data_IF_707261465176
#
_entry.id   IF_707261465176
#
_cell.length_a   1.000
_cell.length_b   1.000
_cell.length_c   1.000
_cell.angle_alpha   90.00
_cell.angle_beta   90.00
_cell.angle_gamma   90.00
#
_symmetry.space_group_name_H-M   'P 1'
#
loop_
_entity.id
_entity.type
_entity.pdbx_description
1 polymer ?
#
# COMPACT_ATOMS: atom_id res chain seq x y z
N UNK A 1 -9.53 -3.86 33.39
CA UNK A 1 -10.24 -3.38 32.36
C UNK A 1 -9.49 -3.78 31.34
N UNK A 2 -8.96 -4.80 30.34
CA UNK A 2 -7.82 -4.65 29.24
C UNK A 2 -8.43 -3.55 28.81
N UNK A 3 -7.86 -2.65 27.56
CA UNK A 3 -7.96 -1.59 26.86
C UNK A 3 -8.05 -2.46 25.39
N UNK A 4 -9.36 -2.54 24.70
CA UNK A 4 -9.72 -3.40 23.72
C UNK A 4 -8.32 -2.84 22.75
N UNK A 5 -7.98 -4.09 21.54
CA UNK A 5 -7.05 -4.25 20.75
C UNK A 5 -7.03 -3.15 19.70
N UNK A 6 -6.38 -1.85 19.60
CA UNK A 6 -6.34 -0.88 18.43
C UNK A 6 -6.81 -1.95 17.41
N UNK A 7 -6.28 -3.04 16.95
CA UNK A 7 -6.65 -3.48 15.78
C UNK A 7 -8.12 -4.46 15.83
N UNK A 8 -8.75 -4.71 16.74
CA UNK A 8 -10.33 -4.75 16.92
C UNK A 8 -11.07 -3.78 16.02
N UNK A 9 -12.07 -4.26 15.59
CA UNK A 9 -12.98 -3.45 14.61
C UNK A 9 -13.96 -3.48 15.36
N UNK A 10 -15.17 -2.54 14.91
CA UNK A 10 -16.39 -2.46 15.42
C UNK A 10 -17.55 -3.40 14.52
N UNK A 11 -18.03 -4.03 14.82
CA UNK A 11 -19.46 -4.67 14.06
C UNK A 11 -20.06 -3.52 12.95
N UNK A 12 -20.23 -4.54 12.03
CA UNK A 12 -20.96 -3.31 10.48
C UNK A 12 -19.89 -2.11 10.46
N UNK A 13 -19.29 -1.38 10.83
CA UNK A 13 -17.91 -0.31 10.69
C UNK A 13 -17.02 -0.40 9.66
N UNK A 14 -15.92 0.03 9.43
CA UNK A 14 -15.40 0.18 8.24
C UNK A 14 -14.35 -1.29 8.56
N UNK A 15 -14.38 -2.00 7.34
CA UNK A 15 -13.74 -3.49 7.42
C UNK A 15 -12.23 -3.40 6.91
N UNK A 16 -11.26 -4.10 7.69
CA UNK A 16 -9.96 -4.73 7.08
C UNK A 16 -9.35 -3.47 6.20
N UNK A 17 -9.89 -3.95 5.13
CA UNK A 17 -9.78 -3.04 3.55
C UNK A 17 -9.81 -1.32 3.44
N UNK A 18 -11.05 -1.36 4.34
CA UNK A 18 -11.26 0.07 4.23
C UNK A 18 -10.32 1.23 5.08
N UNK A 19 -9.79 -0.18 6.44
CA UNK A 19 -8.63 0.70 7.18
C UNK A 19 -7.44 0.62 6.93
N UNK A 20 -6.97 -0.34 6.19
CA UNK A 20 -5.82 -0.25 5.06
C UNK A 20 -5.72 0.90 4.33
N UNK A 21 -6.77 0.87 3.37
CA UNK A 21 -6.79 1.86 2.40
C UNK A 21 -6.51 3.71 3.31
N UNK A 22 -7.22 3.43 4.32
CA UNK A 22 -7.26 5.04 5.19
C UNK A 22 -5.59 5.35 5.56
N UNK A 23 -4.43 3.67 5.92
CA UNK A 23 -3.46 3.90 6.47
C UNK A 23 -2.76 4.57 5.43
N UNK A 24 -2.70 3.35 3.97
CA UNK A 24 -1.75 3.35 2.67
C UNK A 24 -1.81 4.74 1.94
N UNK A 25 -3.41 5.13 2.19
CA UNK A 25 -3.68 6.50 1.48
C UNK A 25 -3.01 7.81 2.02
N UNK A 26 -2.00 7.75 3.55
CA UNK A 26 -1.22 8.79 3.78
C UNK A 26 0.30 8.34 3.80
N UNK A 27 1.05 9.33 3.13
CA UNK A 27 2.33 9.23 2.50
C UNK A 27 3.09 9.22 3.79
N UNK A 28 2.72 9.88 3.96
CA UNK A 28 3.59 10.13 5.55
C UNK A 28 3.81 9.48 6.79
N UNK A 29 2.89 8.29 6.80
CA UNK A 29 2.72 7.10 7.38
C UNK A 29 3.70 6.16 6.78
N UNK A 30 3.75 6.06 5.00
CA UNK A 30 4.59 5.24 4.52
C UNK A 30 5.89 5.43 4.59
N UNK A 31 6.17 6.44 4.58
CA UNK A 31 7.38 7.15 5.19
C UNK A 31 8.10 6.83 6.40
N UNK A 32 7.58 7.13 7.13
CA UNK A 32 7.53 7.00 9.32
C UNK A 32 7.78 5.67 9.12
N UNK A 33 6.64 4.70 8.51
CA UNK A 33 6.82 3.02 8.82
C UNK A 33 8.32 2.46 7.81
N UNK A 34 8.75 3.16 6.67
CA UNK A 34 10.30 3.14 6.03
C UNK A 34 11.17 3.09 6.75
N UNK A 35 10.86 4.30 7.15
CA UNK A 35 12.29 4.71 8.06
C UNK A 35 12.33 4.00 9.81
N UNK A 36 10.78 3.42 10.14
CA UNK A 36 11.27 2.65 11.19
C UNK A 36 11.65 1.18 10.79
N UNK A 37 10.97 1.06 9.73
CA UNK A 37 11.61 -0.77 9.37
C UNK A 37 13.46 -0.87 8.99
N UNK A 38 13.72 0.65 8.40
CA UNK A 38 15.35 0.49 8.28
C UNK A 38 16.22 0.99 9.34
N UNK A 39 15.64 0.71 10.65
CA UNK A 39 15.96 1.36 12.00
C UNK A 39 15.62 2.74 12.87
N UNK A 40 14.94 3.97 12.17
CA UNK A 40 15.07 4.76 12.89
C UNK A 40 13.83 4.34 14.26
N UNK A 41 14.38 4.91 15.55
CA UNK A 41 13.59 4.54 16.71
C UNK A 41 13.57 5.68 17.53
N UNK A 42 14.41 7.07 17.07
CA UNK A 42 14.28 8.48 17.98
C UNK A 42 13.51 9.34 16.88
N UNK A 43 13.19 10.38 17.48
CA UNK A 43 12.27 11.42 16.80
C UNK A 43 13.19 11.89 15.95
N UNK A 44 14.43 12.07 16.54
CA UNK A 44 15.87 13.12 15.60
C UNK A 44 15.96 12.23 14.19
N UNK A 45 15.65 10.78 14.10
CA UNK A 45 15.35 9.88 13.35
C UNK A 45 15.09 10.10 11.84
N UNK A 46 13.75 10.04 12.63
CA UNK A 46 12.03 10.41 11.80
C UNK A 46 12.37 11.74 11.11
N UNK A 47 12.99 13.14 12.19
CA UNK A 47 13.15 14.57 11.86
C UNK A 47 13.75 14.73 10.44
N UNK A 48 14.60 13.72 10.09
CA UNK A 48 15.38 14.13 8.90
C UNK A 48 14.43 13.92 7.11
N UNK A 49 13.08 13.11 7.59
CA UNK A 49 12.61 13.67 6.36
C UNK A 49 11.66 15.21 6.54
N UNK A 50 11.31 15.33 4.86
CA UNK A 50 10.68 16.63 4.61
C UNK A 50 9.23 17.00 5.30
N UNK A 51 9.28 16.61 6.46
CA UNK A 51 8.08 16.85 7.48
C UNK A 51 7.95 17.77 8.79
N UNK A 52 7.32 18.78 9.15
CA UNK A 52 7.63 19.80 10.05
C UNK A 52 7.20 18.71 11.59
N UNK A 53 7.98 19.36 11.86
CA UNK A 53 8.37 18.35 13.73
C UNK A 53 6.49 18.34 14.51
N UNK A 54 5.97 19.21 14.15
CA UNK A 54 4.28 19.31 14.52
C UNK A 54 3.57 18.39 14.01
N UNK A 55 3.95 17.88 12.94
CA UNK A 55 2.98 17.18 11.90
C UNK A 55 3.71 15.80 12.02
N UNK A 56 5.06 15.57 12.10
CA UNK A 56 5.70 14.12 12.95
C UNK A 56 5.00 13.92 14.14
N UNK A 57 5.13 14.27 14.67
CA UNK A 57 4.46 14.31 16.32
C UNK A 57 3.49 13.81 16.37
N UNK A 58 2.49 14.46 15.74
CA UNK A 58 0.89 13.95 15.74
C UNK A 58 0.87 12.45 14.64
N UNK A 59 1.30 12.26 13.82
CA UNK A 59 1.58 10.78 13.12
C UNK A 59 2.15 10.04 13.59
N UNK A 60 3.34 10.12 14.29
CA UNK A 60 3.97 9.34 15.54
C UNK A 60 3.05 8.72 16.59
N UNK A 61 2.45 10.00 17.01
CA UNK A 61 1.22 9.32 17.91
C UNK A 61 0.14 8.76 17.71
N UNK A 62 -0.44 9.04 16.16
CA UNK A 62 -0.93 8.56 15.11
C UNK A 62 -0.85 6.77 15.39
N UNK A 63 -0.14 6.77 14.98
CA UNK A 63 1.06 5.24 14.80
C UNK A 63 0.94 4.19 15.97
N UNK A 64 1.45 5.02 17.26
CA UNK A 64 1.22 4.76 18.25
C UNK A 64 -0.26 4.07 18.57
N UNK A 65 -1.29 4.96 18.45
CA UNK A 65 -2.78 4.33 19.24
C UNK A 65 -3.14 3.57 17.81
N UNK A 66 -2.61 3.45 16.76
CA UNK A 66 -3.42 2.63 15.72
C UNK A 66 -2.27 1.14 15.87
N UNK A 67 -1.59 1.23 17.18
CA UNK A 67 -0.70 -0.14 17.17
C UNK A 67 0.91 -0.82 16.17
N UNK A 68 1.04 0.32 15.54
CA UNK A 68 1.75 0.76 14.46
C UNK A 68 3.30 0.33 14.86
N UNK A 69 3.28 1.52 15.92
CA UNK A 69 4.66 1.80 16.82
C UNK A 69 4.80 1.66 18.45
N UNK A 70 5.79 1.06 18.70
CA UNK A 70 5.59 1.50 20.62
C UNK A 70 6.07 2.41 20.73
N UNK A 71 5.48 2.98 21.88
CA UNK A 71 6.60 4.19 22.82
C UNK A 71 7.86 3.62 23.44
N UNK A 72 8.80 3.43 23.56
CA UNK A 72 9.66 2.77 24.51
C UNK A 72 10.37 3.70 24.99
N UNK A 73 10.55 4.18 26.54
CA UNK A 73 11.24 4.48 27.06
C UNK A 73 12.87 3.92 27.27
N UNK A 74 13.93 4.22 26.83
CA UNK A 74 14.87 3.79 27.02
C UNK A 74 16.38 4.53 28.44
N UNK A 75 15.18 5.98 28.62
CA UNK A 75 16.32 6.43 29.21
C UNK A 75 15.51 6.96 30.42
N UNK A 76 15.25 6.89 31.51
CA UNK A 76 14.74 7.80 32.41
C UNK A 76 15.11 9.02 33.07
N UNK A 77 15.94 9.53 33.07
CA UNK A 77 16.07 11.07 33.53
C UNK A 77 17.83 11.38 32.65
N UNK A 78 17.13 12.36 32.04
CA UNK A 78 16.54 12.87 31.33
C UNK A 78 15.28 11.97 30.70
N UNK A 79 14.21 11.71 30.76
CA UNK A 79 13.05 10.96 30.00
C UNK A 79 13.45 10.95 28.60
N UNK A 80 13.95 10.20 27.91
CA UNK A 80 14.26 9.96 26.73
C UNK A 80 13.01 8.38 26.18
N UNK A 81 12.60 8.88 25.62
CA UNK A 81 11.79 7.71 24.74
C UNK A 81 11.49 7.61 23.17
N UNK A 82 11.69 6.03 22.56
CA UNK A 82 11.99 6.27 21.19
C UNK A 82 10.86 5.29 20.69
N UNK A 83 10.35 5.37 19.34
CA UNK A 83 9.38 4.57 18.61
C UNK A 83 9.88 3.33 17.88
N UNK A 84 8.87 2.33 18.23
CA UNK A 84 9.94 1.11 17.70
C UNK A 84 8.94 0.30 17.19
N UNK A 85 9.07 -0.98 15.82
CA UNK A 85 7.93 -1.10 15.41
C UNK A 85 7.53 -2.41 15.89
N UNK A 86 6.20 -2.28 16.02
CA UNK A 86 5.44 -3.84 16.26
C UNK A 86 5.35 -4.56 15.00
N UNK A 87 5.38 -5.88 15.60
CA UNK A 87 4.60 -6.84 14.83
C UNK A 87 3.76 -6.50 13.76
N UNK A 88 2.69 -5.69 13.79
CA UNK A 88 1.63 -5.23 12.47
C UNK A 88 2.40 -4.15 11.82
N UNK A 89 3.62 -3.45 12.64
CA UNK A 89 4.68 -2.48 11.52
C UNK A 89 5.45 -3.41 10.73
N UNK A 90 6.26 -4.07 11.21
CA UNK A 90 6.85 -5.44 10.51
C UNK A 90 6.10 -6.21 9.38
N UNK A 91 5.21 -5.88 9.77
CA UNK A 91 3.99 -6.96 8.37
C UNK A 91 4.03 -5.98 7.67
N UNK A 92 4.16 -4.78 7.53
CA UNK A 92 3.73 -3.54 6.15
C UNK A 92 5.30 -4.12 5.42
N UNK A 93 6.53 -4.64 5.88
CA UNK A 93 7.46 -4.63 5.03
C UNK A 93 7.38 -5.01 3.45
N UNK A 94 6.39 -6.34 2.93
CA UNK A 94 5.92 -6.83 1.90
C UNK A 94 5.60 -5.90 1.07
N UNK A 95 4.43 -5.04 1.28
CA UNK A 95 4.02 -3.58 1.08
C UNK A 95 4.86 -2.29 0.45
N UNK A 96 5.63 -2.23 1.24
CA UNK A 96 6.94 -1.33 1.14
C UNK A 96 7.78 -1.66 -0.03
N UNK A 97 7.88 -3.04 -0.03
CA UNK A 97 8.78 -3.78 -1.06
C UNK A 97 8.47 -3.63 -2.44
N UNK A 98 7.28 -3.97 -2.26
CA UNK A 98 5.96 -4.23 -3.97
C UNK A 98 6.26 -2.63 -4.46
N UNK A 99 5.80 -1.39 -3.57
CA UNK A 99 5.94 -0.55 -3.76
C UNK A 99 6.85 0.49 -4.19
N UNK A 100 7.94 0.02 -3.85
CA UNK A 100 9.39 0.77 -4.55
C UNK A 100 9.88 -0.33 -5.53
N UNK A 101 10.01 -1.42 -6.18
CA UNK A 101 10.16 -2.50 -7.19
C UNK A 101 9.03 -1.29 -8.14
N UNK A 102 7.40 -1.38 -7.91
CA UNK A 102 6.54 -1.44 -9.29
C UNK A 102 6.82 0.53 -9.41
N UNK A 103 7.19 1.06 -8.56
CA UNK A 103 7.47 2.45 -8.62
C UNK A 103 8.70 2.99 -9.43
N UNK A 104 9.85 2.30 -9.14
CA UNK A 104 11.49 2.33 -9.95
C UNK A 104 11.53 1.27 -11.42
N UNK A 105 10.30 0.66 -11.57
CA UNK A 105 10.16 -0.41 -12.81
C UNK A 105 9.24 0.79 -13.63
N UNK A 106 8.08 1.37 -13.39
CA UNK A 106 7.50 2.01 -13.97
C UNK A 106 7.13 3.18 -13.84
N UNK A 107 7.59 4.09 -13.43
CA UNK A 107 7.62 5.66 -13.05
C UNK A 107 8.83 5.83 -13.60
N UNK A 108 9.19 7.03 -15.00
CA UNK A 108 10.16 7.53 -15.19
C UNK A 108 10.75 8.31 -14.54
N UNK A 109 10.35 8.96 -14.01
CA UNK A 109 11.10 9.72 -12.61
C UNK A 109 12.06 9.51 -11.88
N UNK A 110 11.33 7.82 -11.64
CA UNK A 110 12.09 6.79 -10.35
C UNK A 110 13.08 6.16 -10.83
N UNK A 111 13.26 6.13 -12.08
CA UNK A 111 14.34 5.50 -13.22
C UNK A 111 15.56 5.64 -12.92
N UNK A 112 16.28 5.41 -11.61
CA UNK A 112 17.93 5.63 -11.67
C UNK A 112 18.03 6.35 -10.18
N UNK A 113 16.67 6.88 -9.81
CA UNK A 113 16.73 7.67 -8.68
C UNK A 113 16.40 6.69 -7.23
N UNK A 114 15.42 5.74 -7.23
CA UNK A 114 15.50 4.78 -6.16
C UNK A 114 16.63 3.59 -6.04
N UNK A 115 16.68 3.38 -5.13
CA UNK A 115 18.33 3.07 -4.42
C UNK A 115 17.89 1.13 -5.39
N UNK A 116 18.66 0.25 -5.38
CA UNK A 116 18.73 -0.99 -5.72
C UNK A 116 18.89 -1.66 -5.09
N UNK A 117 17.53 -2.37 -4.95
CA UNK A 117 17.47 -3.89 -3.82
C UNK A 117 18.78 -4.94 -4.04
N UNK A 118 19.30 -5.33 -3.23
CA UNK A 118 20.54 -6.76 -3.23
C UNK A 118 19.73 -7.56 -2.45
N UNK A 119 19.71 -9.12 -2.81
CA UNK A 119 19.40 -10.25 -2.09
C UNK A 119 20.44 -10.47 -1.28
N UNK A 120 20.48 -10.63 0.03
CA UNK A 120 21.90 -11.14 0.77
C UNK A 120 22.42 -12.49 0.59
N UNK A 121 20.96 -13.13 -0.28
CA UNK A 121 21.76 -14.97 0.06
C UNK A 121 22.23 -15.12 -1.47
N UNK A 122 21.80 -14.81 -2.68
CA UNK A 122 22.30 -14.60 -3.91
C UNK A 122 23.22 -13.68 -4.74
N UNK A 123 23.16 -12.65 -3.49
CA UNK A 123 24.20 -11.62 -4.05
C UNK A 123 23.91 -10.57 -5.34
N UNK A 124 22.53 -10.92 -6.08
CA UNK A 124 21.88 -10.44 -7.37
C UNK A 124 21.19 -9.44 -6.78
N UNK A 125 21.28 -8.41 -7.41
CA UNK A 125 20.11 -7.02 -7.92
C UNK A 125 18.97 -8.18 -8.28
N UNK A 126 17.94 -7.66 -7.70
CA UNK A 126 16.15 -8.49 -7.42
C UNK A 126 15.69 -7.33 -7.79
N UNK A 127 14.23 -8.53 -8.42
CA UNK A 127 13.13 -8.06 -8.78
C UNK A 127 12.05 -8.53 -7.92
N UNK A 128 11.33 -8.13 -6.80
CA UNK A 128 10.18 -9.06 -5.91
C UNK A 128 9.19 -9.61 -7.21
N UNK A 129 8.95 -11.10 -6.69
CA UNK A 129 8.08 -11.58 -7.32
C UNK A 129 6.82 -12.46 -6.53
N UNK A 130 5.47 -11.91 -6.69
CA UNK A 130 4.37 -12.55 -6.26
C UNK A 130 4.11 -13.84 -6.43
N UNK A 131 4.33 -15.16 -5.37
CA UNK A 131 3.67 -16.33 -5.53
C UNK A 131 3.02 -16.53 -4.33
N UNK A 132 2.15 -17.73 -4.66
CA UNK A 132 1.36 -18.45 -3.47
C UNK A 132 1.98 -19.38 -2.53
N UNK A 133 2.12 -18.91 -1.11
CA UNK A 133 2.95 -19.42 -0.31
C UNK A 133 2.52 -20.66 0.11
N UNK A 134 1.32 -21.55 -0.70
CA UNK A 134 0.90 -23.08 -0.16
C UNK A 134 1.40 -23.61 -1.66
N UNK A 135 1.78 -23.16 -3.14
CA UNK A 135 2.30 -24.08 -3.74
C UNK A 135 3.16 -23.52 -4.67
N UNK A 136 3.50 -22.34 -4.29
CA UNK A 136 5.16 -21.98 -4.52
C UNK A 136 5.60 -21.50 -5.93
N UNK A 137 3.87 -21.17 -6.44
CA UNK A 137 4.19 -20.48 -8.08
C UNK A 137 3.30 -19.16 -8.22
N UNK A 138 3.57 -18.86 -9.27
CA UNK A 138 3.58 -17.46 -9.24
C UNK A 138 2.14 -16.82 -9.33
N UNK A 139 1.53 -15.62 -8.72
CA UNK A 139 0.70 -15.35 -8.61
C UNK A 139 0.44 -14.10 -9.27
N UNK A 140 -0.99 -14.04 -10.43
CA UNK A 140 -0.89 -12.73 -10.96
C UNK A 140 -2.73 -12.70 -10.46
N UNK A 141 -3.20 -11.28 -11.11
CA UNK A 141 -4.82 -11.08 -10.80
C UNK A 141 -5.52 -12.00 -11.77
N UNK A 142 -5.03 -13.06 -12.45
CA UNK A 142 -5.79 -13.83 -13.57
C UNK A 142 -5.88 -15.05 -12.66
N UNK A 143 -5.00 -15.53 -11.67
CA UNK A 143 -4.48 -16.67 -10.88
C UNK A 143 -5.38 -16.43 -9.99
N UNK A 144 -5.81 -15.48 -9.07
CA UNK A 144 -6.64 -15.65 -7.84
C UNK A 144 -8.01 -15.20 -8.63
N UNK A 145 -8.61 -15.79 -7.45
CA UNK A 145 -10.11 -15.58 -7.14
C UNK A 145 -10.65 -14.92 -5.86
N UNK A 146 -11.19 -13.91 -6.16
CA UNK A 146 -11.25 -13.14 -4.83
C UNK A 146 -13.17 -12.57 -4.74
N UNK A 147 -13.25 -13.00 -3.82
CA UNK A 147 -14.78 -12.80 -3.29
C UNK A 147 -14.79 -12.09 -1.98
N UNK A 148 -16.39 -11.40 -1.40
CA UNK A 148 -16.65 -11.04 -0.59
C UNK A 148 -16.79 -11.76 0.56
N UNK A 149 -15.83 -11.66 1.63
CA UNK A 149 -15.89 -12.03 2.71
C UNK A 149 -17.14 -11.91 3.36
N UNK A 150 -18.00 -11.85 5.07
CA UNK A 150 -18.81 -11.77 5.48
C UNK A 150 -18.76 -10.44 6.43
N UNK A 151 -17.82 -9.45 6.43
CA UNK A 151 -17.53 -8.02 6.72
C UNK A 151 -17.27 -7.28 5.42
N UNK A 152 -17.04 -8.14 4.09
CA UNK A 152 -16.87 -7.05 2.64
C UNK A 152 -17.65 -6.58 2.51
N UNK A 153 -17.60 -6.12 1.06
CA UNK A 153 -18.29 -4.60 0.54
C UNK A 153 -17.92 -3.62 -0.09
N UNK A 154 -17.91 -2.73 -0.74
CA UNK A 154 -17.27 -1.91 -1.06
C UNK A 154 -18.17 -0.63 -0.08
N UNK A 155 -19.15 -0.44 0.68
CA UNK A 155 -19.99 0.51 0.95
C UNK A 155 -19.07 0.46 2.43
N UNK A 156 -18.49 -0.76 2.93
CA UNK A 156 -17.89 -1.14 4.14
C UNK A 156 -15.96 -0.56 4.10
N UNK A 157 -15.57 -0.83 2.60
CA UNK A 157 -14.41 -0.88 2.67
C UNK A 157 -14.10 1.05 2.27
N UNK A 158 -15.05 1.49 1.61
CA UNK A 158 -14.96 3.03 1.04
C UNK A 158 -16.23 3.50 1.59
N UNK A 159 -16.12 3.60 3.28
CA UNK A 159 -17.44 4.15 4.42
C UNK A 159 -17.42 6.05 3.71
N UNK A 160 -19.07 5.88 3.52
CA UNK A 160 -19.47 7.69 2.93
C UNK A 160 -19.42 8.15 4.09
N UNK A 161 -18.70 8.75 4.42
CA UNK A 161 -18.02 9.61 5.17
C UNK A 161 -19.02 10.02 6.65
N UNK A 162 -18.48 9.36 7.80
CA UNK A 162 -18.26 10.45 9.06
C UNK A 162 -17.22 11.17 8.60
N UNK A 163 -17.67 12.54 8.65
CA UNK A 163 -16.73 14.07 8.66
C UNK A 163 -15.39 13.42 9.56
N UNK A 164 -14.56 13.68 9.20
CA UNK A 164 -13.27 13.61 9.76
C UNK A 164 -12.41 14.87 9.23
N UNK A 165 -12.37 15.88 9.42
CA UNK A 165 -11.24 17.05 9.11
C UNK A 165 -10.30 16.84 8.68
N UNK A 166 -10.43 17.60 7.36
CA UNK A 166 -9.35 18.06 6.59
C UNK A 166 -8.04 18.00 7.09
N UNK A 167 -7.29 16.89 7.01
CA UNK A 167 -5.71 16.99 7.22
C UNK A 167 -5.62 18.12 5.80
N UNK A 168 -4.97 19.03 6.24
CA UNK A 168 -4.87 19.83 4.82
C UNK A 168 -3.76 19.78 4.45
N UNK A 169 -4.04 19.08 3.23
CA UNK A 169 -2.98 19.18 2.08
C UNK A 169 -2.60 20.25 2.18
N UNK A 170 -1.47 20.75 2.95
CA UNK A 170 -0.30 21.39 2.36
C UNK A 170 0.33 21.04 0.79
N UNK A 171 0.22 22.12 0.10
CA UNK A 171 0.99 22.09 -0.96
C UNK A 171 2.25 21.61 -0.83
N UNK A 172 2.62 20.26 -0.72
CA UNK A 172 4.39 20.16 -0.63
C UNK A 172 4.69 19.83 -2.10
N UNK A 173 5.15 20.96 -3.00
CA UNK A 173 5.30 20.83 -4.09
C UNK A 173 7.43 20.51 -3.62
N UNK A 174 7.44 19.53 -3.18
CA UNK A 174 8.95 18.77 -2.46
C UNK A 174 8.45 17.75 -1.95
N UNK A 175 9.43 16.76 -2.53
CA UNK A 175 9.13 15.09 -2.09
C UNK A 175 7.60 14.28 -2.46
N UNK A 176 7.82 13.71 -3.63
CA UNK A 176 7.00 13.18 -3.21
C UNK A 176 8.20 11.62 -3.27
N UNK A 177 8.14 10.38 -2.09
CA UNK A 177 9.07 9.39 -2.79
C UNK A 177 8.26 8.45 -3.65
N UNK A 178 6.83 8.38 -3.58
CA UNK A 178 6.21 7.58 -4.22
C UNK A 178 5.19 7.97 -4.75
N UNK A 179 5.20 9.01 -6.30
CA UNK A 179 3.87 9.84 -6.66
C UNK A 179 2.97 9.23 -7.21
N UNK A 180 3.40 8.03 -7.52
CA UNK A 180 1.97 7.39 -8.82
C UNK A 180 1.45 6.37 -7.74
N UNK A 181 1.83 6.02 -6.85
CA UNK A 181 1.49 5.18 -5.78
C UNK A 181 0.48 6.51 -5.15
N UNK A 182 0.98 7.60 -4.67
CA UNK A 182 -0.31 8.25 -3.90
C UNK A 182 -1.63 8.88 -5.29
N UNK A 183 -1.12 8.76 -6.22
CA UNK A 183 -1.96 8.93 -7.48
C UNK A 183 -3.40 7.82 -7.18
N UNK A 184 -2.67 6.74 -7.02
CA UNK A 184 -3.60 5.14 -6.69
C UNK A 184 -4.06 5.13 -5.11
N UNK A 185 -3.53 5.19 -4.38
CA UNK A 185 -3.72 5.36 -2.57
C UNK A 185 -3.94 6.31 -2.11
N UNK A 186 -3.73 7.43 -2.20
CA UNK A 186 -3.94 9.09 -1.84
C UNK A 186 -4.94 9.63 -1.50
N UNK A 187 -6.03 9.08 -2.28
CA UNK A 187 -7.50 8.62 -1.47
C UNK A 187 -8.11 7.55 -1.64
N UNK A 188 -8.93 7.34 -0.60
CA UNK A 188 -10.26 6.16 -1.16
C UNK A 188 -10.62 5.83 -2.47
N UNK A 189 -11.15 6.58 -2.80
CA UNK A 189 -11.94 6.65 -4.46
C UNK A 189 -11.35 6.21 -5.30
N UNK A 190 -10.05 6.74 -5.73
CA UNK A 190 -8.37 6.07 -6.10
C UNK A 190 -8.63 4.91 -6.17
N UNK A 191 -7.90 4.42 -4.78
CA UNK A 191 -7.81 2.66 -4.81
C UNK A 191 -8.85 1.68 -4.86
N UNK A 192 -9.74 2.67 -4.23
CA UNK A 192 -11.20 2.00 -4.60
C UNK A 192 -11.26 1.24 -5.97
N UNK A 193 -11.09 1.83 -7.16
CA UNK A 193 -11.48 2.17 -8.52
C UNK A 193 -10.51 1.36 -9.03
N UNK A 194 -8.80 0.83 -8.61
CA UNK A 194 -8.13 -0.13 -8.96
C UNK A 194 -8.29 -1.47 -8.58
N UNK A 195 -9.03 -1.45 -7.13
CA UNK A 195 -9.34 -2.50 -6.80
C UNK A 195 -10.83 -3.31 -7.34
N UNK A 196 -11.29 -1.81 -8.19
CA UNK A 196 -12.67 -2.40 -8.87
C UNK A 196 -11.94 -2.79 -10.35
N UNK A 197 -11.35 -2.37 -11.10
CA UNK A 197 -10.83 -2.60 -12.18
C UNK A 197 -9.94 -3.79 -12.09
N UNK A 198 -9.19 -4.57 -11.18
CA UNK A 198 -8.95 -5.56 -10.48
C UNK A 198 -9.40 -6.70 -10.42
N UNK A 199 -10.96 -6.71 -10.32
CA UNK A 199 -11.69 -7.52 -9.90
C UNK A 199 -12.68 -7.03 -11.41
N UNK A 200 -12.17 -6.93 -12.26
CA UNK A 200 -12.76 -7.07 -13.62
C UNK A 200 -14.07 -6.00 -14.05
N UNK A 201 -14.23 -4.96 -13.14
CA UNK A 201 -14.82 -3.54 -13.62
C UNK A 201 -14.34 -2.84 -14.23
N UNK A 202 -15.17 -2.46 -15.65
CA UNK A 202 -14.35 -1.65 -16.85
C UNK A 202 -14.85 -0.28 -17.43
N UNK A 203 -16.07 0.14 -17.00
CA UNK A 203 -17.46 0.62 -17.03
C UNK A 203 -17.33 1.66 -16.38
N UNK A 204 -18.05 3.10 -16.82
CA UNK A 204 -17.99 3.82 -15.94
C UNK A 204 -19.21 3.93 -15.04
N UNK A 205 -20.12 3.66 -15.44
CA UNK A 205 -21.40 3.52 -14.42
C UNK A 205 -21.29 2.30 -13.45
N UNK A 206 -20.40 1.46 -13.89
CA UNK A 206 -20.22 0.39 -13.12
C UNK A 206 -19.49 0.48 -11.79
N UNK A 207 -17.92 1.77 -12.21
CA UNK A 207 -17.76 2.40 -11.05
C UNK A 207 -18.57 3.01 -10.14
N UNK A 208 -19.45 3.57 -10.87
CA UNK A 208 -20.04 4.78 -10.17
C UNK A 208 -21.05 3.73 -9.06
N UNK A 209 -21.78 2.74 -9.22
CA UNK A 209 -22.78 2.31 -8.47
C UNK A 209 -22.38 1.48 -7.74
N UNK A 210 -21.01 0.82 -8.06
CA UNK A 210 -20.02 -0.11 -7.04
C UNK A 210 -19.68 0.71 -5.97
N UNK A 211 -19.18 1.64 -6.14
CA UNK A 211 -18.69 2.53 -5.20
C UNK A 211 -19.20 3.39 -4.34
N UNK A 212 -20.45 3.98 -4.79
CA UNK A 212 -21.55 4.84 -4.77
C UNK A 212 -20.81 6.49 -4.06
N UNK A 213 -20.13 6.39 -5.40
CA UNK A 213 -19.46 7.74 -5.30
C UNK A 213 -19.60 8.75 -6.07
N UNK A 214 -19.67 10.01 -6.34
CA UNK A 214 -19.94 11.20 -7.49
C UNK A 214 -19.39 11.34 -8.72
N UNK A 215 -20.17 10.89 -9.34
CA UNK A 215 -19.78 10.72 -11.01
C UNK A 215 -18.24 11.60 -11.09
N UNK A 216 -18.10 12.97 -10.89
CA UNK A 216 -17.14 13.70 -11.04
C UNK A 216 -15.78 13.29 -10.22
N UNK A 217 -16.41 12.85 -9.10
CA UNK A 217 -15.02 12.15 -8.46
C UNK A 217 -14.49 11.09 -9.44
N UNK A 218 -15.88 9.67 -9.68
CA UNK A 218 -15.01 8.93 -10.69
C UNK A 218 -14.19 9.21 -11.62
N UNK A 219 -14.76 10.19 -12.82
CA UNK A 219 -14.22 10.71 -13.77
C UNK A 219 -12.80 10.90 -13.77
N UNK A 220 -12.52 12.48 -12.52
CA UNK A 220 -11.34 12.63 -12.12
C UNK A 220 -10.14 11.66 -12.07
N UNK A 221 -10.69 10.48 -11.20
CA UNK A 221 -9.85 9.62 -10.82
C UNK A 221 -9.22 8.73 -12.37
N UNK A 222 -10.42 8.03 -12.85
CA UNK A 222 -10.33 7.63 -14.05
C UNK A 222 -9.31 8.32 -14.83
N UNK A 223 -9.53 9.73 -15.18
CA UNK A 223 -8.20 10.55 -16.13
C UNK A 223 -7.22 10.55 -15.68
N UNK A 224 -7.03 10.70 -14.37
CA UNK A 224 -5.57 10.33 -13.42
C UNK A 224 -4.88 9.31 -13.94
N UNK A 225 -6.18 8.23 -13.96
CA UNK A 225 -5.17 6.55 -13.80
C UNK A 225 -4.58 6.60 -15.53
N UNK A 226 -5.80 7.17 -16.81
CA UNK A 226 -5.55 7.36 -17.74
C UNK A 226 -3.59 7.83 -18.20
N UNK A 227 -4.00 9.36 -17.37
CA UNK A 227 -2.64 10.05 -17.63
C UNK A 227 -1.41 9.32 -17.50
N UNK A 228 -1.54 8.80 -16.01
CA UNK A 228 -0.51 8.15 -15.78
C UNK A 228 -0.07 6.61 -16.19
N UNK A 229 -0.92 6.22 -17.11
CA UNK A 229 -0.81 4.96 -17.97
C UNK A 229 -0.90 3.93 -17.12
N UNK A 230 -1.63 4.13 -15.88
CA UNK A 230 -2.03 2.45 -15.46
C UNK A 230 -3.38 2.13 -15.96
N UNK A 231 -4.56 3.02 -16.19
CA UNK A 231 -5.38 2.63 -17.42
C UNK A 231 -5.52 3.03 -18.67
N UNK A 232 -5.91 2.75 -19.63
CA UNK A 232 -6.54 2.76 -21.10
C UNK A 232 -7.71 2.83 -21.09
N UNK A 233 -8.71 4.05 -21.47
CA UNK A 233 -9.71 3.80 -22.60
C UNK A 233 -9.59 3.48 -23.60
N UNK A 234 -10.60 2.25 -23.61
CA UNK A 234 -11.40 2.25 -25.03
C UNK A 234 -12.28 2.70 -25.63
N UNK A 235 -13.31 2.96 -26.79
CA UNK A 235 -14.18 2.96 -27.37
C UNK A 235 -15.07 1.54 -26.94
N UNK A 236 -16.02 1.79 -26.58
CA UNK A 236 -17.10 0.63 -26.94
C UNK A 236 -17.52 0.03 -28.43
N UNK A 237 -17.07 -1.09 -28.01
CA UNK A 237 -17.51 -2.04 -29.67
C UNK A 237 -18.64 -1.61 -30.60
N UNK A 238 -19.50 -1.53 -29.97
CA UNK A 238 -20.62 -1.21 -30.08
C UNK A 238 -21.39 0.07 -30.42
N UNK A 239 -20.82 0.69 -29.20
CA UNK A 239 -21.85 2.09 -28.66
C UNK A 239 -20.62 3.41 -28.42
N UNK A 240 -20.40 3.94 -29.60
CA UNK A 240 -18.66 4.79 -29.76
C UNK A 240 -18.87 5.80 -28.62
N UNK A 241 -20.33 6.05 -28.28
CA UNK A 241 -20.04 7.45 -26.91
C UNK A 241 -19.61 6.63 -25.38
N UNK A 242 -19.70 4.93 -25.13
CA UNK A 242 -19.62 4.43 -24.39
C UNK A 242 -17.88 4.53 -23.95
N UNK A 243 -17.15 4.56 -23.03
CA UNK A 243 -15.63 4.55 -22.45
C UNK A 243 -15.47 2.92 -21.87
N UNK A 244 -14.65 1.77 -22.09
CA UNK A 244 -14.24 1.24 -21.22
C UNK A 244 -12.97 2.00 -21.09
N UNK A 245 -12.74 0.86 -19.70
CA UNK A 245 -11.38 1.76 -19.00
C UNK A 245 -10.97 0.14 -19.11
N UNK A 246 -9.79 -0.37 -19.36
CA UNK A 246 -8.93 -1.84 -19.23
C UNK A 246 -7.47 -0.77 -18.57
N UNK A 247 -6.75 -2.26 -17.45
CA UNK A 247 -5.60 -2.16 -17.09
C UNK A 247 -5.23 -1.78 -18.18
N UNK A 248 -3.83 -1.38 -17.84
CA UNK A 248 -2.25 -1.68 -18.89
C UNK A 248 -1.41 -2.62 -18.38
N UNK A 249 0.14 -3.03 -19.07
CA UNK A 249 0.51 -4.06 -18.00
C UNK A 249 1.00 -3.00 -17.05
N UNK A 250 1.21 -1.66 -16.94
CA UNK A 250 1.56 -0.90 -15.82
C UNK A 250 0.60 -0.84 -14.65
N UNK A 251 -0.80 -0.79 -14.76
CA UNK A 251 -1.64 -1.20 -13.63
C UNK A 251 -1.79 -2.87 -13.31
N UNK A 252 -1.49 -3.58 -14.54
CA UNK A 252 -2.07 -4.82 -13.48
C UNK A 252 -0.58 -5.08 -12.48
N UNK A 253 0.69 -4.77 -12.91
CA UNK A 253 1.97 -5.03 -12.28
C UNK A 253 2.14 -4.50 -10.79
N UNK A 254 0.88 -3.34 -10.61
CA UNK A 254 0.63 -2.95 -9.68
C UNK A 254 -0.15 -4.06 -8.44
N UNK A 255 -0.53 -5.13 -9.03
CA UNK A 255 -1.14 -6.45 -8.08
C UNK A 255 -0.59 -6.49 -6.97
N UNK A 256 1.20 -6.57 -6.70
CA UNK A 256 1.69 -7.54 -5.71
C UNK A 256 0.91 -6.29 -4.25
N UNK A 257 1.49 -4.73 -5.08
CA UNK A 257 0.87 -3.53 -3.94
C UNK A 257 -0.34 -4.27 -3.09
N UNK A 258 -1.09 -4.27 -3.90
CA UNK A 258 -2.65 -4.52 -3.38
C UNK A 258 -2.57 -5.73 -2.86
N UNK A 259 -2.01 -7.33 -3.54
CA UNK A 259 -2.30 -8.69 -2.81
C UNK A 259 -1.81 -8.39 -1.31
N UNK A 260 -0.47 -7.89 -1.33
CA UNK A 260 0.07 -7.92 -0.02
C UNK A 260 -0.30 -6.94 1.16
N UNK A 261 -0.89 -6.22 0.69
CA UNK A 261 -1.77 -5.04 1.46
C UNK A 261 -3.00 -5.57 2.24
N UNK A 262 -4.07 -6.23 1.15
CA UNK A 262 -5.44 -7.01 1.27
C UNK A 262 -4.36 -8.38 2.78
N UNK A 263 -3.49 -8.76 2.01
CA UNK A 263 -3.04 -10.26 3.30
C UNK A 263 -2.78 -9.69 4.90
N UNK A 264 -1.70 -8.34 4.83
CA UNK A 264 -1.63 -7.94 6.24
C UNK A 264 -2.73 -7.39 6.93
N UNK A 265 -3.73 -6.71 5.59
CA UNK A 265 -5.28 -6.08 6.03
C UNK A 265 -6.00 -6.77 7.34
N UNK A 266 -5.80 -7.95 6.28
CA UNK A 266 -7.08 -9.25 7.11
C UNK A 266 -6.16 -9.85 8.27
N UNK A 267 -4.75 -9.97 8.20
CA UNK A 267 -3.91 -10.86 8.71
C UNK A 267 -3.87 -9.64 10.41
N UNK A 268 -3.92 -8.48 10.55
CA UNK A 268 -3.66 -7.35 11.38
C UNK A 268 -5.50 -6.72 11.58
N UNK A 269 -6.01 -6.07 11.46
CA UNK A 269 -7.14 -6.13 11.52
C UNK A 269 -8.32 -7.09 11.54
N UNK A 270 -8.97 -6.96 12.87
CA UNK A 270 -9.89 -8.17 13.14
C UNK A 270 -11.68 -7.87 13.13
N UNK A 271 -12.42 -7.84 11.98
CA UNK A 271 -13.30 -7.71 12.14
C UNK A 271 -14.37 -9.09 12.73
N UNK A 272 -14.94 -8.66 13.94
CA UNK A 272 -15.96 -9.43 14.61
C UNK A 272 -16.92 -10.38 13.89
N UNK A 273 -17.19 -10.26 12.55
CA UNK A 273 -18.08 -10.81 11.71
C UNK A 273 -16.78 -12.01 10.39
N UNK A 274 -16.17 -11.59 10.74
CA UNK A 274 -14.83 -12.68 9.94
C UNK A 274 -14.41 -11.56 8.61
N UNK A 275 -13.62 -11.97 7.94
CA UNK A 275 -12.52 -11.72 6.49
C UNK A 275 -13.35 -10.68 5.88
N UNK A 276 -13.12 -9.88 5.27
CA UNK A 276 -14.11 -8.46 4.24
C UNK A 276 -13.58 -9.39 2.78
N UNK A 277 -11.98 -9.71 2.49
CA UNK A 277 -12.17 -10.57 1.39
C UNK A 277 -12.02 -12.29 1.53
N UNK A 278 -12.35 -12.65 0.71
CA UNK A 278 -11.61 -14.41 1.06
C UNK A 278 -10.99 -14.12 -0.76
N UNK A 279 -9.97 -14.96 -0.90
CA UNK A 279 -9.07 -15.13 -1.95
C UNK A 279 -8.37 -16.38 -1.90
N UNK A 280 -8.71 -17.29 -3.41
CA UNK A 280 -8.20 -18.47 -3.74
C UNK A 280 -7.42 -18.51 -4.51
N UNK A 281 -6.08 -19.19 -4.48
CA UNK A 281 -4.98 -19.24 -5.61
C UNK A 281 -5.80 -20.67 -6.28
N UNK A 282 -5.27 -20.18 -7.58
CA UNK A 282 -5.83 -21.26 -8.52
C UNK A 282 -5.62 -22.99 -8.13
N UNK A 283 -4.54 -23.29 -6.69
CA UNK A 283 -4.72 -24.19 -6.75
C UNK A 283 -5.20 -24.35 -5.96
N UNK A 284 -6.31 -23.96 -5.24
CA UNK A 284 -7.05 -24.41 -4.53
C UNK A 284 -7.04 -24.04 -3.08
N UNK A 285 -6.15 -23.66 -2.78
CA UNK A 285 -5.58 -23.16 -1.24
C UNK A 285 -6.11 -21.20 -1.34
N UNK A 286 -6.72 -21.06 0.40
CA UNK A 286 -6.36 -19.87 0.82
C UNK A 286 -4.98 -18.51 0.15
N UNK A 287 -5.37 -17.89 -0.70
CA UNK A 287 -4.24 -17.10 -1.12
C UNK A 287 -3.31 -16.69 0.08
N UNK A 288 -2.52 -16.96 0.01
CA UNK A 288 -1.57 -16.17 1.08
C UNK A 288 -0.21 -15.86 0.58
N UNK A 289 0.38 -14.14 0.27
CA UNK A 289 0.88 -13.71 -0.67
C UNK A 289 2.31 -14.30 -0.04
N UNK A 290 3.25 -14.38 -1.33
CA UNK A 290 5.09 -13.96 -0.86
C UNK A 290 5.66 -13.88 -1.99
N UNK A 291 6.64 -13.06 -1.10
CA UNK A 291 7.80 -12.36 -1.98
C UNK A 291 8.61 -13.00 -2.50
N UNK A 292 8.96 -13.64 -3.50
CA UNK A 292 10.70 -14.80 -3.68
C UNK A 292 11.13 -13.46 -4.73
N UNK A 293 12.72 -14.11 -4.54
CA UNK A 293 13.47 -13.55 -5.19
C UNK A 293 13.67 -13.92 -7.34
N UNK A 294 13.67 -13.01 -8.17
CA UNK A 294 13.14 -13.39 -9.74
C UNK A 294 15.05 -14.46 -9.75
N UNK A 295 15.99 -14.19 -9.07
CA UNK A 295 17.24 -14.64 -9.45
C UNK A 295 17.80 -15.85 -9.05
N UNK A 296 16.51 -16.22 -7.40
CA UNK A 296 17.28 -17.71 -7.13
C UNK A 296 15.77 -18.45 -6.49
N UNK A 297 14.45 -17.66 -6.39
CA UNK A 297 13.06 -18.34 -6.32
C UNK A 297 13.20 -18.60 -4.69
N UNK A 298 14.13 -18.11 -3.96
CA UNK A 298 14.14 -17.70 -2.69
C UNK A 298 13.08 -17.10 -1.84
N UNK A 299 12.51 -17.47 -0.75
CA UNK A 299 11.78 -16.13 -0.09
C UNK A 299 12.40 -15.54 0.44
N UNK A 300 12.07 -14.13 -0.27
CA UNK A 300 12.27 -12.67 0.64
C UNK A 300 11.57 -12.10 1.90
N UNK A 301 12.95 -11.88 2.97
CA UNK A 301 12.63 -11.40 3.70
C UNK A 301 13.11 -10.05 4.23
N UNK A 302 12.50 -8.78 5.03
CA UNK A 302 13.29 -7.68 5.47
C UNK A 302 14.76 -8.15 5.68
N UNK A 303 15.16 -8.88 6.22
CA UNK A 303 16.46 -8.83 7.09
C UNK A 303 17.17 -9.90 5.69
N UNK A 304 16.81 -10.32 4.66
CA UNK A 304 17.11 -11.00 3.17
C UNK A 304 17.84 -9.77 2.54
N UNK A 305 17.44 -8.62 2.70
CA UNK A 305 17.93 -7.50 1.71
C UNK A 305 18.97 -6.52 2.12
N UNK A 306 19.73 -6.19 1.24
CA UNK A 306 20.05 -5.04 1.03
C UNK A 306 20.12 -3.93 0.34
N UNK A 307 19.89 -2.49 1.12
CA UNK A 307 19.58 -1.22 -0.06
C UNK A 307 20.90 -1.17 -0.72
N UNK A 308 21.36 -1.53 -1.80
CA UNK A 308 22.40 -0.35 -2.49
C UNK A 308 22.37 0.69 -2.70
N UNK A 309 22.96 1.95 -2.21
CA UNK A 309 23.07 3.17 -2.47
C UNK A 309 23.25 3.32 -3.54
N UNK A 310 22.79 4.49 -4.42
CA UNK A 310 23.25 4.82 -6.38
C UNK A 310 24.58 5.69 -6.10
N UNK A 311 25.19 4.79 -6.95
CA UNK A 311 26.94 5.09 -7.21
C UNK A 311 27.19 6.73 -7.16
N UNK A 312 26.35 7.18 -8.29
CA UNK A 312 26.47 8.80 -8.74
C UNK A 312 26.57 9.92 -7.90
N UNK A 313 26.08 9.99 -6.63
CA UNK A 313 26.16 10.79 -5.85
C UNK A 313 27.56 11.53 -5.59
N UNK A 314 28.66 10.70 -5.83
CA UNK A 314 29.53 10.74 -5.50
C UNK A 314 31.15 11.56 -6.32
N UNK A 315 30.35 11.42 -7.71
CA UNK A 315 31.20 11.89 -8.76
C UNK A 315 30.75 13.64 -9.37
N UNK A 316 29.68 14.25 -8.48
CA UNK A 316 29.66 15.40 -8.66
C UNK A 316 30.01 16.74 -8.10
N UNK A 317 30.72 16.19 -7.12
CA UNK A 317 31.90 16.59 -5.75
C UNK A 317 32.93 16.70 -5.93
N UNK A 318 33.73 16.12 -7.46
CA UNK A 318 35.22 16.22 -7.49
C UNK A 318 35.68 16.98 -8.50
#
# INVERSE_FOLDING_TARGET
>A
MSEPSPFQLESGGTNAVGRMLALLGDEWTLLIVRESLLGATRFSDFATLPISNAVLTARLQTLVVDGLLERQIYQQQPLRAGYVPTPACRGLWPVLVSIWHWERTWVGEHVGTLPVMRHRRCGRDFAPQLHCADCDTAADVGSITATWGTSGGWQRSVPRAVTRRRLRSGTSDQASFFPQTMAIFGNRHAAAIIGAALLGTRRFGDFQSRLDAPAAVIADRLKVFCTIGVLQAAAHPVRSDWSEYHLTPKGLAFYPVVATAIDWAESTYLSPEGPALLQVHSCGAEFVPSLVCDQCAQQLTAGSIEIVPHRDAEARNA
#
